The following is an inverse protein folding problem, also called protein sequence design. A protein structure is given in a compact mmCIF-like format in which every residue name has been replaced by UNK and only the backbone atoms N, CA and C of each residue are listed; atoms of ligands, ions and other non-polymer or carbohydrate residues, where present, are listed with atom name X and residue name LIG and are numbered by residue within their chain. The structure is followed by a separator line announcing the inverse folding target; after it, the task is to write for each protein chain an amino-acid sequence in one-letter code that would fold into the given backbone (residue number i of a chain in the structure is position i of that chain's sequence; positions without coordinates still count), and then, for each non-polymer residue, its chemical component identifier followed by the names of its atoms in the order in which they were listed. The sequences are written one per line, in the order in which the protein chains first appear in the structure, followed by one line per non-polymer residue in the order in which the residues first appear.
data_IF_410941650356
#
_entry.id   IF_410941650356
#
_cell.length_a   1.000
_cell.length_b   1.000
_cell.length_c   1.000
_cell.angle_alpha   90.00
_cell.angle_beta   90.00
_cell.angle_gamma   90.00
#
_symmetry.space_group_name_H-M   'P 1'
#
loop_
_entity.id
_entity.type
_entity.pdbx_description
1 polymer ?
#
# COMPACT_ATOMS: atom_id res chain seq x y z
N UNK A 1 -22.01 -9.45 3.68
CA UNK A 1 -21.34 -10.00 2.59
C UNK A 1 -20.02 -9.42 1.72
N UNK A 2 -19.29 -8.84 2.48
CA UNK A 2 -17.55 -8.87 2.79
C UNK A 2 -17.31 -9.26 3.57
N UNK A 3 -17.50 -8.85 5.00
CA UNK A 3 -17.13 -9.70 6.05
C UNK A 3 -17.36 -11.25 6.12
N UNK A 4 -18.11 -11.85 5.38
CA UNK A 4 -18.57 -13.08 5.35
C UNK A 4 -17.40 -13.59 4.43
N UNK A 5 -16.43 -13.16 3.20
CA UNK A 5 -15.85 -13.80 2.41
C UNK A 5 -14.27 -13.46 2.87
N UNK A 6 -14.18 -12.16 3.96
CA UNK A 6 -12.84 -12.09 4.23
C UNK A 6 -12.82 -11.16 5.39
N UNK A 7 -13.28 -11.64 6.37
CA UNK A 7 -13.29 -11.09 7.45
C UNK A 7 -12.56 -10.83 8.80
N UNK A 8 -11.29 -12.01 8.21
CA UNK A 8 -10.17 -12.33 9.15
C UNK A 8 -8.73 -11.25 8.28
N UNK A 9 -8.94 -10.32 7.17
CA UNK A 9 -8.45 -9.47 6.55
C UNK A 9 -8.90 -8.15 7.24
N UNK A 10 -7.06 -7.66 7.74
CA UNK A 10 -7.41 -6.00 8.18
C UNK A 10 -7.54 -4.98 7.18
N UNK A 11 -7.14 -5.81 5.61
CA UNK A 11 -7.15 -4.59 4.23
C UNK A 11 -9.04 -5.03 4.58
N UNK A 12 -9.67 -5.55 4.58
CA UNK A 12 -11.05 -5.76 4.43
C UNK A 12 -11.58 -4.66 5.79
N UNK A 13 -11.16 -4.87 6.90
CA UNK A 13 -11.66 -3.92 7.97
C UNK A 13 -11.64 -2.39 7.91
N UNK A 14 -10.35 -2.01 6.89
CA UNK A 14 -9.86 -0.62 6.87
C UNK A 14 -10.75 0.27 6.01
N UNK A 15 -11.22 -0.99 4.87
CA UNK A 15 -12.43 -0.06 4.07
C UNK A 15 -13.75 -0.13 4.92
N UNK A 16 -13.94 -1.02 5.53
CA UNK A 16 -15.30 -0.35 6.54
C UNK A 16 -14.81 0.39 7.40
N UNK A 17 -13.98 0.87 8.19
CA UNK A 17 -13.55 2.12 8.76
C UNK A 17 -13.30 2.97 7.90
N UNK A 18 -13.09 2.88 6.87
CA UNK A 18 -13.18 4.59 5.96
C UNK A 18 -14.53 4.38 5.99
N UNK A 19 -15.53 3.69 5.45
CA UNK A 19 -17.15 3.35 5.05
C UNK A 19 -17.36 4.35 6.21
N UNK A 20 -17.33 3.95 7.31
CA UNK A 20 -17.41 4.53 8.52
C UNK A 20 -17.52 6.20 9.26
N UNK A 21 -16.15 6.35 9.19
CA UNK A 21 -15.34 7.39 9.03
C UNK A 21 -16.42 8.76 8.11
N UNK A 22 -16.55 8.37 7.17
CA UNK A 22 -16.67 9.39 5.81
C UNK A 22 -18.07 9.30 6.43
N UNK A 23 -18.66 8.93 7.31
CA UNK A 23 -20.27 9.37 7.89
C UNK A 23 -20.36 9.58 9.06
N UNK A 24 -18.86 9.76 9.63
CA UNK A 24 -18.81 10.43 11.79
C UNK A 24 -19.66 9.27 12.35
N UNK A 25 -19.85 8.37 11.93
CA UNK A 25 -20.47 7.25 12.95
C UNK A 25 -19.19 6.84 13.97
N UNK A 26 -19.24 7.30 14.99
CA UNK A 26 -17.82 7.56 16.02
C UNK A 26 -17.87 6.10 16.29
N UNK A 27 -18.38 5.46 17.27
CA UNK A 27 -19.13 4.44 17.56
C UNK A 27 -18.30 3.13 17.00
N UNK A 28 -19.44 3.07 15.89
CA UNK A 28 -19.05 1.70 14.48
C UNK A 28 -17.53 2.25 13.84
N UNK A 29 -16.88 3.73 14.21
CA UNK A 29 -15.62 3.83 13.70
C UNK A 29 -14.72 3.66 14.14
N UNK A 30 -14.91 3.51 15.70
CA UNK A 30 -14.22 2.75 16.79
C UNK A 30 -14.29 1.77 16.54
N UNK A 31 -15.47 1.19 16.71
CA UNK A 31 -15.70 -0.79 16.69
C UNK A 31 -14.92 -1.50 15.55
N UNK A 32 -14.65 -0.66 14.03
CA UNK A 32 -13.94 -1.21 12.89
C UNK A 32 -12.62 -0.90 13.13
N UNK A 33 -12.10 0.06 13.46
CA UNK A 33 -10.77 0.19 14.14
C UNK A 33 -10.19 -1.08 14.66
N UNK A 34 -11.09 -1.66 15.65
CA UNK A 34 -10.44 -2.44 16.60
C UNK A 34 -10.11 -4.29 15.83
N UNK A 35 -10.97 -4.45 14.58
CA UNK A 35 -10.89 -5.74 13.85
C UNK A 35 -9.78 -5.59 13.13
N UNK A 36 -9.31 -4.62 12.46
CA UNK A 36 -7.95 -4.67 11.95
C UNK A 36 -6.72 -5.49 12.18
N UNK A 37 -6.59 -4.62 13.95
CA UNK A 37 -5.58 -4.93 14.88
C UNK A 37 -5.96 -6.13 15.42
N UNK A 38 -6.50 -6.78 15.20
CA UNK A 38 -6.79 -8.44 15.76
C UNK A 38 -7.26 -8.97 14.58
N UNK A 39 -7.22 -8.65 13.35
CA UNK A 39 -6.99 -9.76 12.36
C UNK A 39 -5.95 -10.67 12.29
N UNK A 40 -6.04 -11.98 11.85
CA UNK A 40 -4.20 -12.45 11.86
C UNK A 40 -3.60 -11.84 10.67
N UNK A 41 -3.93 -11.31 9.32
CA UNK A 41 -3.55 -10.67 8.08
C UNK A 41 -4.05 -9.59 8.02
N UNK A 42 -3.25 -9.14 6.68
CA UNK A 42 -3.79 -7.85 6.34
C UNK A 42 -3.06 -7.69 4.85
N UNK A 43 -4.43 -8.01 3.57
CA UNK A 43 -4.01 -8.09 2.38
C UNK A 43 -4.47 -7.36 1.72
N UNK A 44 -4.46 -6.30 0.94
CA UNK A 44 -5.01 -5.68 0.12
C UNK A 44 -5.26 -5.99 -0.88
N UNK A 45 -4.84 -7.12 -1.53
CA UNK A 45 -5.20 -8.20 -2.53
C UNK A 45 -4.60 -7.26 -3.73
N UNK A 46 -3.47 -6.61 -3.66
CA UNK A 46 -3.04 -5.05 -4.47
C UNK A 46 -2.24 -6.04 -6.08
N UNK A 47 -1.48 -7.41 -5.38
CA UNK A 47 -0.75 -8.18 -6.55
C UNK A 47 -1.49 -8.81 -7.63
N UNK A 48 -2.89 -9.35 -6.73
CA UNK A 48 -3.81 -10.03 -7.46
C UNK A 48 -4.58 -9.46 -8.09
N UNK A 49 -5.26 -8.08 -7.51
CA UNK A 49 -6.10 -7.18 -8.58
C UNK A 49 -4.89 -6.74 -9.92
N UNK A 50 -3.93 -6.29 -9.62
CA UNK A 50 -3.32 -6.13 -11.03
C UNK A 50 -3.31 -7.40 -12.20
N UNK A 51 -3.08 -8.44 -11.77
CA UNK A 51 -3.01 -10.10 -12.13
C UNK A 51 -4.54 -9.92 -12.62
N UNK A 52 -5.54 -10.12 -12.46
CA UNK A 52 -6.61 -10.52 -12.61
C UNK A 52 -7.30 -9.27 -13.43
N UNK A 53 -7.03 -7.73 -13.63
CA UNK A 53 -7.39 -6.93 -14.65
C UNK A 53 -6.30 -7.49 -15.77
N UNK A 54 -5.01 -7.41 -15.45
CA UNK A 54 -4.57 -7.56 -16.54
C UNK A 54 -4.25 -9.22 -17.33
N UNK A 55 -5.05 -10.01 -17.16
CA UNK A 55 -5.79 -11.33 -17.49
C UNK A 55 -7.26 -10.88 -17.86
N UNK A 56 -8.10 -9.52 -17.68
CA UNK A 56 -9.35 -9.48 -18.59
C UNK A 56 -9.05 -8.18 -19.45
N UNK A 57 -7.56 -7.85 -19.59
CA UNK A 57 -7.59 -6.90 -21.05
C UNK A 57 -6.83 -7.99 -22.02
N UNK A 58 -5.94 -9.48 -21.61
CA UNK A 58 -5.37 -10.47 -22.15
C UNK A 58 -6.54 -11.18 -23.32
N UNK A 59 -6.59 -11.16 -24.18
CA UNK A 59 -7.93 -11.31 -25.59
C UNK A 59 -8.15 -9.98 -26.56
N UNK A 60 -7.56 -8.69 -26.33
CA UNK A 60 -7.81 -7.42 -26.85
C UNK A 60 -6.86 -7.80 -27.76
N UNK A 61 -7.10 -7.05 -29.01
CA UNK A 61 -6.64 -7.18 -30.57
C UNK A 61 -4.97 -6.50 -30.12
N UNK A 62 -4.57 -5.96 -29.08
CA UNK A 62 -2.91 -6.32 -28.81
C UNK A 62 -2.99 -6.43 -27.34
N UNK A 63 -2.45 -8.01 -27.28
CA UNK A 63 -2.10 -8.64 -26.30
C UNK A 63 -0.44 -8.51 -25.68
N UNK A 64 -0.13 -8.02 -25.70
CA UNK A 64 0.76 -7.42 -25.17
C UNK A 64 0.54 -7.23 -23.04
N UNK A 65 1.40 -8.47 -22.52
CA UNK A 65 1.78 -8.66 -20.97
C UNK A 65 1.89 -7.46 -20.39
N UNK A 66 3.12 -6.79 -20.95
CA UNK A 66 3.18 -5.60 -20.23
C UNK A 66 2.86 -4.57 -20.35
N UNK A 67 2.20 -4.32 -21.37
CA UNK A 67 1.05 -3.16 -21.33
C UNK A 67 -0.58 -3.14 -20.83
N UNK A 68 -0.81 -4.44 -20.75
CA UNK A 68 -1.33 -5.01 -19.81
C UNK A 68 -1.76 -4.70 -18.31
N UNK A 69 -0.81 -4.87 -17.74
CA UNK A 69 0.12 -4.78 -16.31
C UNK A 69 0.09 -3.53 -15.93
N UNK A 70 0.64 -2.37 -16.65
CA UNK A 70 0.23 -1.24 -16.76
C UNK A 70 -0.77 -0.56 -16.98
N UNK A 71 -1.62 -1.30 -17.42
CA UNK A 71 -2.89 -0.88 -17.77
C UNK A 71 -3.90 -1.27 -16.32
N UNK A 72 -3.48 -2.17 -16.03
CA UNK A 72 -4.05 -3.16 -14.40
C UNK A 72 -3.43 -1.96 -13.23
N UNK A 73 -1.96 -1.59 -13.59
CA UNK A 73 -1.80 -0.77 -12.55
C UNK A 73 -2.54 0.36 -12.28
N UNK A 74 -2.40 1.51 -13.41
CA UNK A 74 -3.48 2.46 -13.53
C UNK A 74 -4.90 2.07 -13.20
N UNK A 75 -5.70 1.20 -13.57
CA UNK A 75 -6.70 0.75 -12.88
C UNK A 75 -6.91 0.72 -11.25
N UNK A 76 -5.84 0.08 -10.73
CA UNK A 76 -5.68 0.03 -9.53
C UNK A 76 -5.59 1.14 -8.40
N UNK A 77 -4.62 1.85 -9.16
CA UNK A 77 -4.08 3.17 -8.42
C UNK A 77 -5.34 4.34 -9.08
N UNK A 78 -6.24 4.30 -9.60
CA UNK A 78 -7.45 5.25 -9.43
C UNK A 78 -8.46 4.60 -8.88
N UNK A 79 -8.18 3.54 -7.75
CA UNK A 79 -8.95 3.01 -7.25
C UNK A 79 -9.34 4.17 -5.77
N UNK A 80 -10.55 4.77 -5.64
CA UNK A 80 -10.80 5.96 -4.66
C UNK A 80 -10.31 5.54 -3.29
N UNK A 81 -9.46 5.69 -2.75
CA UNK A 81 -9.60 5.27 -1.03
C UNK A 81 -10.32 6.28 -0.41
N UNK A 82 -10.96 5.79 0.80
CA UNK A 82 -12.12 6.60 1.71
C UNK A 82 -11.24 7.39 2.60
N UNK A 83 -9.62 7.49 2.79
CA UNK A 83 -8.50 7.89 3.42
C UNK A 83 -9.33 9.31 4.13
N UNK A 84 -9.50 10.64 3.07
CA UNK A 84 -9.80 11.61 3.20
C UNK A 84 -10.70 11.55 4.22
N UNK A 85 -11.68 11.08 4.29
CA UNK A 85 -12.76 11.65 5.43
C UNK A 85 -12.23 10.84 6.73
N UNK A 86 -11.05 9.82 6.93
CA UNK A 86 -10.68 8.89 8.14
C UNK A 86 -9.60 9.69 8.50
N UNK A 87 -8.87 10.95 7.65
CA UNK A 87 -8.34 12.27 8.00
C UNK A 87 -9.35 13.03 8.82
N UNK A 88 -10.04 13.54 8.41
CA UNK A 88 -11.35 14.57 8.68
C UNK A 88 -11.59 14.17 10.02
N UNK A 89 -12.27 12.23 9.97
CA UNK A 89 -12.43 12.10 11.20
C UNK A 89 -11.95 11.93 12.46
N UNK A 90 -10.00 11.62 12.48
CA UNK A 90 -9.42 11.72 13.46
C UNK A 90 -8.51 13.04 13.48
N UNK A 91 -9.25 13.71 13.03
CA UNK A 91 -8.31 15.30 13.48
C UNK A 91 -9.49 16.12 14.48
N UNK A 92 -10.73 15.78 13.99
CA UNK A 92 -12.01 16.29 14.92
C UNK A 92 -12.06 15.44 16.22
N UNK A 93 -11.95 16.38 17.03
CA UNK A 93 -11.68 15.89 18.48
C UNK A 93 -11.06 15.24 18.89
N UNK A 94 -9.50 14.70 18.27
CA UNK A 94 -8.27 14.27 18.49
C UNK A 94 -7.63 14.28 20.00
N UNK A 95 -7.91 15.44 20.77
CA UNK A 95 -7.96 15.44 22.11
C UNK A 95 -8.65 14.63 23.06
N UNK A 96 -10.01 13.47 22.47
CA UNK A 96 -10.64 12.85 23.49
C UNK A 96 -9.90 11.66 23.25
N UNK A 97 -9.40 11.08 24.13
CA UNK A 97 -8.86 10.41 24.41
C UNK A 97 -8.39 8.60 23.79
N UNK A 98 -9.95 8.21 23.94
CA UNK A 98 -10.29 7.23 22.80
C UNK A 98 -10.41 7.33 21.52
N UNK A 99 -10.74 8.36 20.75
CA UNK A 99 -10.77 8.43 19.24
C UNK A 99 -8.99 8.58 18.92
N UNK A 100 -8.59 9.58 19.84
CA UNK A 100 -6.63 9.55 19.55
C UNK A 100 -6.57 8.23 19.55
N UNK A 101 -6.53 7.56 20.83
CA UNK A 101 -5.80 6.38 20.68
C UNK A 101 -6.32 5.14 19.70
N UNK A 102 -7.86 5.27 19.12
CA UNK A 102 -7.91 4.14 18.05
C UNK A 102 -7.07 4.79 16.62
N UNK A 103 -7.34 5.98 16.37
CA UNK A 103 -6.41 6.70 15.07
C UNK A 103 -5.09 6.17 15.31
N UNK A 104 -4.14 6.47 16.60
CA UNK A 104 -2.78 5.77 16.76
C UNK A 104 -2.44 4.57 16.54
N UNK A 105 -3.31 3.48 17.32
CA UNK A 105 -3.44 2.18 16.95
C UNK A 105 -3.59 1.99 15.43
N UNK A 106 -4.57 2.60 14.88
CA UNK A 106 -5.12 2.35 13.44
C UNK A 106 -3.68 2.51 11.95
N UNK A 107 -3.26 3.63 13.08
CA UNK A 107 -2.19 4.33 11.97
C UNK A 107 -0.63 3.84 12.25
N UNK A 108 -0.48 2.91 13.28
CA UNK A 108 0.83 2.10 13.49
C UNK A 108 0.62 0.41 12.75
N UNK A 109 -1.12 0.14 13.10
CA UNK A 109 -1.78 -1.23 12.07
C UNK A 109 -1.22 -1.35 10.59
N UNK A 110 -1.43 0.14 10.05
CA UNK A 110 -1.57 0.33 8.83
C UNK A 110 -0.26 0.67 8.39
N UNK A 111 0.73 1.54 8.81
CA UNK A 111 2.26 1.29 8.88
C UNK A 111 2.94 0.33 8.84
N UNK A 112 2.70 -1.06 9.38
CA UNK A 112 3.51 -1.91 10.23
C UNK A 112 3.14 -3.16 8.95
N UNK A 113 2.03 -3.82 9.17
CA UNK A 113 1.12 -4.41 7.97
C UNK A 113 0.34 -4.08 6.34
N UNK A 114 0.58 -2.78 6.49
CA UNK A 114 -0.28 -2.23 4.80
C UNK A 114 1.12 -2.96 4.04
N UNK A 115 0.64 -3.31 2.42
CA UNK A 115 1.22 -3.57 1.55
C UNK A 115 1.16 -2.94 0.39
N UNK A 116 0.80 -1.82 0.37
CA UNK A 116 1.09 -0.77 -0.27
C UNK A 116 1.99 0.37 0.48
N UNK A 117 2.73 1.46 -0.10
CA UNK A 117 3.23 2.27 -0.08
C UNK A 117 2.12 3.76 0.02
N UNK A 118 0.92 3.83 -0.42
CA UNK A 118 -0.24 4.65 0.16
C UNK A 118 -0.66 4.24 1.63
N UNK A 119 -0.90 3.22 1.76
CA UNK A 119 -1.50 2.11 2.98
C UNK A 119 0.06 2.89 4.19
N UNK A 120 0.65 2.76 4.27
CA UNK A 120 1.83 2.78 5.36
C UNK A 120 1.70 4.26 5.39
N UNK A 121 2.21 5.07 4.29
CA UNK A 121 2.01 6.69 3.97
C UNK A 121 0.55 7.33 4.81
N UNK A 122 -0.33 6.42 4.38
CA UNK A 122 -1.75 7.26 5.41
C UNK A 122 -1.18 6.52 6.65
N UNK A 123 -1.02 5.80 7.15
CA UNK A 123 -0.61 5.05 8.74
C UNK A 123 0.11 5.71 9.37
N UNK A 124 1.11 6.78 8.41
CA UNK A 124 2.19 7.47 9.12
C UNK A 124 1.61 8.72 8.98
N UNK A 125 0.96 9.42 8.33
CA UNK A 125 0.37 10.99 8.74
C UNK A 125 -0.79 10.57 9.68
N UNK A 126 -1.90 9.51 10.09
CA UNK A 126 -2.59 9.41 11.14
C UNK A 126 -1.63 9.66 12.75
N UNK A 127 -0.70 8.73 12.56
CA UNK A 127 0.38 8.51 13.85
C UNK A 127 1.02 10.44 14.24
N UNK A 128 1.41 11.16 13.23
CA UNK A 128 1.88 12.26 13.04
C UNK A 128 0.91 13.08 13.55
N UNK A 129 -0.56 13.06 13.28
CA UNK A 129 -1.35 13.93 13.63
C UNK A 129 -1.50 13.33 15.51
N UNK A 130 -2.11 12.22 15.91
CA UNK A 130 -2.50 11.71 16.96
C UNK A 130 -1.23 11.78 18.13
N UNK A 131 0.40 12.33 17.62
CA UNK A 131 1.54 12.70 18.75
C UNK A 131 1.74 14.22 18.56
N UNK A 132 1.53 15.00 17.46
CA UNK A 132 1.43 15.98 17.65
C UNK A 132 0.30 16.68 18.56
N UNK A 133 -1.10 16.03 18.13
CA UNK A 133 -1.78 16.11 19.62
C UNK A 133 -1.76 16.08 20.94
N UNK A 134 -0.71 14.98 21.63
CA UNK A 134 -0.17 14.65 22.33
C UNK A 134 1.52 15.44 23.08
N UNK A 135 1.42 16.23 22.14
CA UNK A 135 2.92 17.42 22.40
C UNK A 135 4.09 16.21 22.48
N UNK A 136 3.87 15.03 21.61
CA UNK A 136 4.74 14.23 22.04
C UNK A 136 5.67 14.16 20.14
N UNK A 137 7.01 15.24 20.39
CA UNK A 137 7.11 15.43 19.29
C UNK A 137 8.42 15.07 19.19
N UNK A 138 9.11 14.33 19.97
CA UNK A 138 10.45 12.82 19.30
C UNK A 138 9.77 11.70 18.82
N UNK A 139 8.37 11.12 18.85
CA UNK A 139 7.94 10.12 18.15
C UNK A 139 7.28 10.87 16.71
N UNK A 140 6.36 12.27 16.60
CA UNK A 140 6.08 12.62 15.94
C UNK A 140 7.67 12.72 14.69
N UNK A 141 8.70 13.36 15.19
CA UNK A 141 9.95 13.68 14.43
C UNK A 141 10.22 12.23 13.87
N UNK A 142 10.32 10.78 15.09
CA UNK A 142 10.52 9.76 14.28
C UNK A 142 9.55 9.31 13.12
N UNK A 143 8.79 9.40 12.69
CA UNK A 143 7.50 9.16 12.04
C UNK A 143 7.63 10.16 10.87
N UNK A 144 8.34 11.11 11.02
CA UNK A 144 8.13 12.22 10.20
C UNK A 144 9.88 11.83 9.16
N UNK A 145 10.54 11.69 9.85
CA UNK A 145 11.92 10.85 9.17
C UNK A 145 11.47 9.83 8.58
N UNK A 146 11.11 8.65 9.03
CA UNK A 146 10.69 7.52 8.84
C UNK A 146 10.03 7.65 7.08
N UNK A 147 8.90 8.66 6.82
CA UNK A 147 8.32 8.43 5.77
C UNK A 147 9.00 9.35 4.96
N UNK A 148 10.13 10.29 5.04
CA UNK A 148 11.02 10.68 4.52
C UNK A 148 11.92 10.15 3.91
N UNK A 149 12.48 9.26 4.43
CA UNK A 149 13.33 7.85 3.59
C UNK A 149 12.42 7.46 2.96
N UNK A 150 10.88 6.41 3.23
CA UNK A 150 10.65 5.82 2.32
C UNK A 150 10.34 6.50 0.92
N UNK A 151 10.01 7.93 1.07
CA UNK A 151 9.79 8.17 -0.11
C UNK A 151 10.99 8.39 -1.09
N UNK A 152 12.10 8.91 -0.31
CA UNK A 152 13.27 9.62 -1.04
C UNK A 152 13.59 7.85 -1.46
N UNK A 153 14.16 6.56 -0.96
CA UNK A 153 14.27 5.62 -1.70
C UNK A 153 13.22 4.93 -2.43
N UNK A 154 12.39 5.24 -2.56
CA UNK A 154 11.38 5.26 -3.80
C UNK A 154 11.85 6.02 -5.42
N UNK A 155 12.47 7.27 -4.82
CA UNK A 155 13.28 7.81 -6.15
C UNK A 155 14.40 7.48 -6.01
N UNK A 156 15.32 7.10 -5.29
CA UNK A 156 16.75 5.92 -5.53
C UNK A 156 16.78 6.00 -7.37
N UNK A 157 18.19 6.24 -7.66
CA UNK A 157 18.81 5.56 -9.27
C UNK A 157 18.32 4.21 -9.27
N UNK A 158 19.04 3.45 -8.40
CA UNK A 158 18.67 2.08 -8.67
C UNK A 158 17.01 1.29 -8.56
N UNK A 159 16.16 2.46 -7.74
CA UNK A 159 14.64 1.99 -8.12
C UNK A 159 14.26 2.36 -9.32
N UNK A 160 15.08 3.66 -9.73
CA UNK A 160 13.99 4.32 -11.61
C UNK A 160 14.44 3.43 -12.37
N UNK A 161 16.03 2.91 -12.35
CA UNK A 161 16.62 1.72 -13.31
C UNK A 161 15.66 0.61 -13.07
N UNK A 162 15.64 -0.24 -12.47
CA UNK A 162 15.19 -1.24 -11.99
C UNK A 162 13.30 -1.24 -11.99
N UNK A 163 12.98 -0.27 -11.88
CA UNK A 163 11.53 -0.05 -12.55
C UNK A 163 10.96 0.37 -14.07
N UNK A 164 12.46 0.82 -14.52
CA UNK A 164 12.27 1.10 -16.12
C UNK A 164 12.34 -0.12 -16.82
N UNK A 165 13.52 -0.58 -15.99
CA UNK A 165 14.39 -2.19 -17.01
C UNK A 165 12.80 -3.26 -16.89
N UNK A 166 11.67 -3.20 -15.51
CA UNK A 166 10.97 -4.20 -15.63
C UNK A 166 9.86 -4.19 -16.86
N UNK A 167 9.44 -2.96 -17.37
CA UNK A 167 8.43 -2.78 -18.29
C UNK A 167 8.66 -3.05 -20.06
N UNK A 168 10.53 -3.34 -19.79
CA UNK A 168 11.03 -3.52 -21.11
C UNK A 168 10.77 -5.39 -21.13
N UNK A 169 11.09 -5.86 -19.81
CA UNK A 169 11.09 -6.79 -19.62
C UNK A 169 10.19 -7.68 -18.68
N UNK A 170 9.36 -8.63 -19.13
CA UNK A 170 8.30 -9.33 -18.95
C UNK A 170 8.98 -10.40 -17.79
N UNK A 171 9.63 -10.92 -17.68
CA UNK A 171 10.48 -11.80 -16.96
C UNK A 171 10.12 -10.87 -15.43
N UNK A 172 10.90 -9.77 -15.50
CA UNK A 172 11.42 -9.19 -14.29
C UNK A 172 10.04 -8.50 -13.55
N UNK A 173 8.92 -7.92 -15.00
CA UNK A 173 7.67 -7.61 -14.11
C UNK A 173 6.76 -9.09 -13.94
N UNK A 174 6.68 -10.04 -14.47
CA UNK A 174 6.56 -11.14 -13.74
C UNK A 174 6.72 -10.83 -11.83
N UNK A 175 8.45 -11.61 -11.94
CA UNK A 175 8.70 -11.65 -10.74
C UNK A 175 8.52 -10.43 -9.71
N UNK A 176 8.12 -9.23 -10.03
CA UNK A 176 8.02 -7.97 -9.34
C UNK A 176 6.60 -8.46 -8.55
N UNK A 177 5.65 -8.37 -10.05
CA UNK A 177 4.34 -9.22 -9.72
C UNK A 177 3.94 -10.10 -8.78
N UNK A 178 4.70 -11.16 -8.94
CA UNK A 178 4.21 -12.30 -7.98
C UNK A 178 4.78 -12.18 -6.52
N UNK A 179 5.93 -11.76 -6.22
CA UNK A 179 6.39 -11.01 -5.04
C UNK A 179 5.20 -9.57 -4.22
N UNK A 180 4.15 -9.37 -4.81
CA UNK A 180 3.63 -8.02 -4.81
C UNK A 180 2.30 -8.66 -3.30
N UNK A 181 1.72 -9.55 -3.10
CA UNK A 181 0.79 -9.85 -2.46
C UNK A 181 1.31 -10.73 -0.87
N UNK A 182 2.86 -11.46 -1.22
CA UNK A 182 3.74 -12.16 0.22
C UNK A 182 4.54 -11.07 0.79
N UNK A 183 4.81 -9.42 0.10
CA UNK A 183 5.72 -8.93 0.87
C UNK A 183 5.66 -7.73 0.45
N UNK A 184 4.50 -7.26 -0.31
CA UNK A 184 4.15 -5.65 -0.10
C UNK A 184 5.00 -4.73 -1.11
N UNK A 185 4.66 -4.09 -1.59
CA UNK A 185 5.40 -2.80 -2.55
C UNK A 185 6.45 -2.73 -2.51
N UNK A 186 7.00 -1.80 -0.89
CA UNK A 186 7.97 -1.91 -0.51
C UNK A 186 9.64 -3.03 -0.62
N UNK A 187 9.08 -4.33 -0.24
CA UNK A 187 10.01 -5.34 -0.24
C UNK A 187 10.14 -5.88 -1.72
N UNK A 188 8.55 -5.92 -2.61
CA UNK A 188 8.47 -6.69 -3.70
C UNK A 188 10.17 -5.44 -4.85
N UNK A 189 9.66 -4.31 -4.41
CA UNK A 189 10.69 -3.44 -5.42
C UNK A 189 12.36 -3.51 -4.86
N UNK A 190 12.72 -3.94 -3.43
CA UNK A 190 14.11 -4.22 -3.27
C UNK A 190 14.63 -5.89 -3.70
N UNK A 191 13.38 -6.65 -4.03
CA UNK A 191 13.55 -8.18 -4.96
C UNK A 191 13.97 -7.44 -6.39
N UNK A 192 13.03 -6.66 -6.70
CA UNK A 192 12.89 -6.01 -8.03
C UNK A 192 14.52 -5.93 -8.73
N UNK A 193 15.18 -4.63 -7.48
CA UNK A 193 16.19 -4.65 -7.82
C UNK A 193 17.57 -5.02 -7.41
N UNK A 194 17.58 -5.81 -6.92
CA UNK A 194 18.54 -7.43 -6.74
C UNK A 194 18.55 -7.74 -7.79
N UNK A 195 16.95 -8.56 -8.48
CA UNK A 195 17.21 -9.27 -9.42
C UNK A 195 17.45 -8.77 -10.66
N UNK A 196 17.07 -7.00 -11.08
CA UNK A 196 17.72 -6.65 -12.13
C UNK A 196 19.54 -6.25 -12.03
N UNK A 197 19.63 -5.95 -10.99
CA UNK A 197 21.74 -6.18 -10.57
C UNK A 197 22.19 -7.46 -11.06
N UNK A 198 21.35 -8.65 -10.85
CA UNK A 198 22.11 -9.77 -10.75
C UNK A 198 21.84 -10.17 -12.28
N UNK A 199 20.58 -10.01 -12.97
CA UNK A 199 21.04 -9.80 -14.61
C UNK A 199 21.90 -9.27 -15.24
N UNK A 200 21.64 -8.20 -14.63
CA UNK A 200 22.40 -6.96 -15.49
C UNK A 200 24.52 -7.51 -15.42
N UNK A 201 24.83 -8.26 -14.52
CA UNK A 201 25.89 -8.85 -15.04
C UNK A 201 26.15 -10.17 -15.86
N UNK A 202 25.13 -10.56 -16.51
CA UNK A 202 25.00 -11.14 -17.68
C UNK A 202 25.44 -10.84 -18.73
N UNK A 203 26.43 -10.95 -19.64
CA UNK A 203 26.95 -10.40 -20.88
C UNK A 203 25.76 -10.54 -21.96
N UNK A 204 24.97 -11.58 -21.69
CA UNK A 204 24.35 -11.92 -22.41
C UNK A 204 22.79 -11.58 -22.56
N UNK A 205 22.65 -10.58 -20.98
CA UNK A 205 21.65 -9.82 -21.21
C UNK A 205 20.82 -9.07 -22.00
N UNK A 206 19.97 -8.73 -22.36
CA UNK A 206 20.12 -8.08 -23.90
C UNK A 206 18.00 -7.93 -22.97
N UNK A 207 18.12 -6.70 -22.36
CA UNK A 207 16.35 -6.77 -21.59
C UNK A 207 15.72 -5.62 -22.87
N UNK A 208 15.81 -4.71 -23.91
CA UNK A 208 15.68 -4.33 -24.70
C UNK A 208 15.56 -4.56 -26.29
N UNK A 209 16.09 -6.54 -26.52
CA UNK A 209 15.59 -7.19 -27.57
C UNK A 209 14.29 -7.14 -28.22
N UNK A 210 13.51 -6.37 -28.96
CA UNK A 210 12.07 -6.13 -29.45
C UNK A 210 12.64 -5.50 -30.81
#
# INVERSE_FOLDING_TARGET
MAISADGNNGAMWLEIVYFHANRNHDEQTIFAIQEPINSPYFNEHYGQNIQRYSKALAGSTFDDFNLNVVAAIGIEAAKSTGFGGLIVWCKQEINRSEKAHACLQLGIDMKQRGQRFMTQGFGMTIQKMAYQAKDNLESYANVERELKRIMTSSYSEQYQKAFTLMFFDEELLRFWLNNLDDYGEVEAANLLIEEAISRSKNENYLPCDS
#
